data_IF_513731709043
#
_entry.id   IF_513731709043
#
_cell.length_a   1.000
_cell.length_b   1.000
_cell.length_c   1.000
_cell.angle_alpha   90.00
_cell.angle_beta   90.00
_cell.angle_gamma   90.00
#
_symmetry.space_group_name_H-M   'P 1'
#
loop_
_entity.id
_entity.type
_entity.pdbx_description
1 polymer ?
#
# COMPACT_ATOMS: atom_id res chain seq x y z
N UNK A 1 3.24 -25.40 -10.42
CA UNK A 1 4.33 -24.35 -9.81
C UNK A 1 3.62 -24.30 -8.59
N UNK A 2 3.63 -24.86 -7.28
CA UNK A 2 2.90 -24.24 -5.78
C UNK A 2 4.16 -23.28 -5.05
N UNK A 3 3.80 -21.99 -4.92
CA UNK A 3 4.72 -21.04 -4.23
C UNK A 3 4.58 -21.21 -2.74
N UNK A 4 5.82 -21.36 -2.48
CA UNK A 4 5.54 -21.69 -0.63
C UNK A 4 5.84 -21.23 0.55
N UNK A 5 4.63 -20.10 0.49
CA UNK A 5 4.14 -19.33 1.51
C UNK A 5 3.14 -19.52 2.61
N UNK A 6 2.12 -21.08 2.29
CA UNK A 6 1.30 -21.08 3.35
C UNK A 6 1.43 -21.35 4.41
N UNK A 7 1.58 -20.09 5.56
CA UNK A 7 1.92 -20.42 6.81
C UNK A 7 2.10 -19.00 7.42
N UNK A 8 1.83 -18.92 8.89
CA UNK A 8 2.26 -17.44 9.60
C UNK A 8 2.87 -16.26 9.20
N UNK A 9 4.04 -17.19 8.08
CA UNK A 9 5.11 -15.72 7.31
C UNK A 9 4.18 -15.39 6.42
N UNK A 10 3.56 -16.00 5.52
CA UNK A 10 3.09 -15.71 4.60
C UNK A 10 1.81 -14.57 4.46
N UNK A 11 1.05 -14.83 5.76
CA UNK A 11 0.07 -13.34 5.60
C UNK A 11 0.53 -11.99 5.61
N UNK A 12 1.19 -11.49 4.93
CA UNK A 12 1.89 -9.88 5.02
C UNK A 12 0.40 -9.19 4.82
N UNK A 13 0.61 -7.96 5.74
CA UNK A 13 -0.61 -7.00 6.07
C UNK A 13 0.09 -5.96 5.17
N UNK A 14 -0.35 -5.02 4.91
CA UNK A 14 -0.58 -3.94 3.59
C UNK A 14 -1.10 -2.67 4.38
N UNK A 15 -0.01 -1.55 4.70
CA UNK A 15 -0.72 -0.19 5.44
C UNK A 15 0.15 0.95 4.36
N UNK A 16 -0.68 2.32 4.78
CA UNK A 16 0.18 3.59 3.94
C UNK A 16 1.31 3.80 5.48
N UNK A 17 2.39 4.19 5.47
CA UNK A 17 2.73 4.69 6.02
C UNK A 17 3.22 6.44 6.41
N UNK A 18 3.60 6.95 4.83
CA UNK A 18 3.28 8.02 4.89
C UNK A 18 2.85 8.29 3.78
N UNK A 19 1.40 9.40 3.84
CA UNK A 19 0.45 9.65 2.79
C UNK A 19 0.07 11.11 3.35
N UNK A 20 0.20 11.98 2.12
CA UNK A 20 -0.51 12.89 2.67
C UNK A 20 -2.09 13.60 2.94
N UNK A 21 -2.79 14.04 3.27
CA UNK A 21 -4.01 14.54 3.70
C UNK A 21 -4.94 14.18 2.54
N UNK A 22 -4.22 14.72 1.21
CA UNK A 22 -4.90 14.53 -0.02
C UNK A 22 -4.57 13.48 -0.62
N UNK A 23 -4.00 12.77 -0.39
CA UNK A 23 -3.48 11.51 -1.12
C UNK A 23 -3.93 9.85 0.20
N UNK A 24 -4.58 10.37 0.86
CA UNK A 24 -5.30 9.77 1.88
C UNK A 24 -7.01 9.65 1.30
N UNK A 25 -7.51 10.92 0.81
CA UNK A 25 -8.78 10.73 0.13
C UNK A 25 -8.34 10.71 -1.47
N UNK A 26 -7.72 10.48 -2.14
CA UNK A 26 -7.30 10.05 -3.27
C UNK A 26 -6.98 8.64 -3.69
N UNK A 27 -6.23 7.50 -2.63
CA UNK A 27 -5.78 6.19 -2.80
C UNK A 27 -6.35 5.71 -1.77
N UNK A 28 -6.26 4.21 -2.26
CA UNK A 28 -7.05 2.86 -1.19
C UNK A 28 -6.09 1.85 -1.06
N UNK A 29 -5.64 1.61 -0.40
CA UNK A 29 -4.81 0.34 -0.43
C UNK A 29 -5.51 -0.58 0.72
N UNK A 30 -5.98 -2.19 -0.09
CA UNK A 30 -6.18 -2.73 0.06
C UNK A 30 -4.82 -3.91 1.46
N UNK A 31 -5.42 -3.81 2.54
CA UNK A 31 -4.09 -4.69 3.41
C UNK A 31 -3.81 -5.65 3.61
N UNK A 32 -4.71 -6.69 2.44
CA UNK A 32 -4.24 -7.61 2.53
C UNK A 32 -3.68 -8.46 1.16
N UNK A 33 -4.12 -7.88 0.25
CA UNK A 33 -3.41 -7.93 -1.25
C UNK A 33 -2.41 -6.61 -1.46
N UNK A 34 -2.19 -5.82 -0.88
CA UNK A 34 -1.27 -4.60 -1.49
C UNK A 34 -2.22 -4.04 -2.32
N UNK A 35 -3.31 -4.19 -3.00
CA UNK A 35 -3.60 -3.57 -4.28
C UNK A 35 -3.96 -2.10 -4.23
N UNK A 36 -3.55 -0.95 -4.35
CA UNK A 36 -3.68 0.21 -4.65
C UNK A 36 -4.77 0.49 -5.67
N UNK A 37 -5.58 1.03 -5.22
CA UNK A 37 -6.97 1.75 -6.07
C UNK A 37 -7.04 2.96 -5.54
N UNK A 38 -7.96 3.60 -6.68
CA UNK A 38 -8.37 5.02 -6.65
C UNK A 38 -10.15 4.98 -5.35
N UNK A 39 -9.53 6.24 -4.65
CA UNK A 39 -11.04 6.07 -4.41
C UNK A 39 -11.97 7.76 -5.50
N UNK A 40 -11.20 8.38 -5.72
CA UNK A 40 -11.68 9.12 -6.48
C UNK A 40 -10.96 9.66 -7.58
N UNK A 41 -11.44 10.00 -8.76
CA UNK A 41 -10.84 10.59 -9.99
C UNK A 41 -9.96 11.44 -9.81
N UNK A 42 -8.96 11.24 -10.38
CA UNK A 42 -7.67 12.24 -10.22
C UNK A 42 -7.64 13.45 -10.83
N UNK A 43 -7.63 14.70 -11.01
CA UNK A 43 -7.42 15.77 -11.55
C UNK A 43 -6.20 16.58 -11.50
N UNK A 44 -5.14 16.39 -12.72
CA UNK A 44 -4.08 17.70 -12.97
C UNK A 44 -4.14 18.64 -12.33
N UNK A 45 -5.17 19.47 -12.84
CA UNK A 45 -5.20 21.00 -11.71
C UNK A 45 -4.68 20.38 -10.25
N UNK A 46 -5.41 19.61 -9.83
CA UNK A 46 -5.29 19.34 -8.07
C UNK A 46 -3.86 18.84 -7.83
N UNK A 47 -3.08 17.83 -8.72
CA UNK A 47 -1.84 17.72 -8.11
C UNK A 47 -1.32 16.75 -9.42
N UNK A 48 0.29 17.10 -9.68
CA UNK A 48 0.69 16.45 -11.14
C UNK A 48 1.29 14.93 -10.78
N UNK A 49 1.78 14.95 -9.10
CA UNK A 49 2.45 14.27 -8.73
C UNK A 49 1.94 13.55 -7.08
N UNK A 50 2.39 12.26 -6.80
CA UNK A 50 1.46 11.76 -5.60
C UNK A 50 2.85 10.52 -5.71
N UNK A 51 3.51 10.97 -4.10
CA UNK A 51 3.97 9.88 -3.21
C UNK A 51 3.51 9.37 -2.62
N UNK A 52 3.32 8.07 -2.43
CA UNK A 52 2.89 7.16 -1.25
C UNK A 52 3.95 5.97 -0.52
N UNK A 53 4.10 5.86 0.45
CA UNK A 53 4.97 5.13 1.34
C UNK A 53 4.53 3.96 1.50
N UNK A 54 3.91 2.45 1.26
CA UNK A 54 3.64 1.58 1.32
C UNK A 54 4.62 0.63 2.22
N UNK A 55 3.77 0.44 3.60
CA UNK A 55 4.80 -0.69 4.15
C UNK A 55 4.10 -2.29 4.47
N UNK A 56 4.72 -3.31 3.93
CA UNK A 56 4.25 -4.67 4.27
C UNK A 56 4.99 -5.14 5.46
N UNK A 57 4.34 -6.04 6.50
CA UNK A 57 4.26 -6.29 7.41
C UNK A 57 3.54 -7.77 7.82
N UNK A 58 4.63 -8.82 7.83
CA UNK A 58 4.37 -10.30 8.25
C UNK A 58 4.31 -10.88 9.67
N UNK A 59 3.35 -11.55 9.59
CA UNK A 59 3.18 -12.41 10.89
C UNK A 59 4.05 -12.22 11.90
N UNK A 60 5.23 -12.43 11.54
CA UNK A 60 6.74 -12.91 12.59
C UNK A 60 7.10 -10.91 13.04
N UNK A 61 6.46 -9.82 12.37
CA UNK A 61 6.33 -8.53 12.95
C UNK A 61 7.95 -7.57 11.89
N UNK A 62 7.89 -8.77 10.71
CA UNK A 62 9.47 -8.05 10.27
C UNK A 62 8.63 -7.26 9.51
N UNK A 63 9.09 -5.63 9.00
CA UNK A 63 8.13 -5.08 8.26
C UNK A 63 9.45 -4.05 7.14
N UNK A 64 8.87 -4.50 5.71
CA UNK A 64 9.28 -3.79 5.03
C UNK A 64 8.72 -2.16 4.18
N UNK A 65 9.11 -1.54 3.36
CA UNK A 65 8.09 -0.34 2.93
C UNK A 65 9.54 0.30 1.65
N UNK A 66 8.02 0.17 0.54
CA UNK A 66 8.62 0.73 -0.67
C UNK A 66 7.88 2.33 -0.55
N UNK A 67 8.22 3.01 -1.89
CA UNK A 67 7.83 4.10 -2.24
C UNK A 67 7.10 3.87 -4.18
N UNK A 68 6.17 4.69 -3.88
CA UNK A 68 5.03 4.57 -4.62
C UNK A 68 4.50 5.76 -5.59
N UNK A 69 5.35 6.48 -6.97
CA UNK A 69 5.50 7.67 -7.37
C UNK A 69 5.00 7.54 -8.81
#
# INVERSE_FOLDING_TARGET
ATDADEGLYGHVKYSLKTVSDMASNIFHLDSETGAISLLRSLDYEEGDSYELEVQSRDGGGLSDTAKVT
#
